data_IF_845528038231
#
_entry.id   IF_845528038231
#
_cell.length_a   1.000
_cell.length_b   1.000
_cell.length_c   1.000
_cell.angle_alpha   90.00
_cell.angle_beta   90.00
_cell.angle_gamma   90.00
#
_symmetry.space_group_name_H-M   'P 1'
#
loop_
_entity.id
_entity.type
_entity.pdbx_description
1 polymer ?
#
# COMPACT_ATOMS: atom_id res chain seq x y z
N UNK A 1 8.77 1.77 10.23
CA UNK A 1 6.97 1.79 10.33
C UNK A 1 6.98 2.01 8.62
N UNK A 2 6.87 3.24 7.87
CA UNK A 2 6.89 3.93 6.50
C UNK A 2 7.87 2.84 5.48
N UNK A 3 8.84 2.62 5.85
CA UNK A 3 9.53 1.84 4.85
C UNK A 3 9.01 0.31 4.78
N UNK A 4 8.37 0.02 6.05
CA UNK A 4 7.34 -1.72 5.27
C UNK A 4 6.34 -1.01 4.28
N UNK A 5 5.56 -0.29 4.41
CA UNK A 5 4.85 0.27 3.39
C UNK A 5 5.54 0.28 2.06
N UNK A 6 6.32 0.39 2.10
CA UNK A 6 7.58 0.62 1.07
C UNK A 6 7.47 -0.33 0.22
N UNK A 7 7.82 -1.38 0.92
CA UNK A 7 8.67 -3.25 0.50
C UNK A 7 7.50 -3.88 -0.07
N UNK A 8 6.46 -3.94 0.99
CA UNK A 8 5.62 -4.49 0.95
C UNK A 8 4.14 -4.60 -0.13
N UNK A 9 3.93 -2.72 0.36
CA UNK A 9 2.36 -2.45 -0.30
C UNK A 9 2.71 -1.69 -1.04
N UNK A 10 3.47 -0.89 -1.95
CA UNK A 10 3.83 -0.46 -3.08
C UNK A 10 3.70 -1.10 -4.53
N UNK A 11 2.73 -0.64 -5.25
CA UNK A 11 2.94 -1.20 -6.70
C UNK A 11 3.27 -0.10 -7.84
N UNK A 12 3.15 -0.53 -9.11
CA UNK A 12 2.86 0.50 -10.06
C UNK A 12 1.77 1.22 -10.23
N UNK A 13 0.56 0.92 -9.74
CA UNK A 13 -0.82 1.72 -9.73
C UNK A 13 -1.04 2.41 -8.64
N UNK A 14 -0.59 1.92 -7.23
CA UNK A 14 -1.00 2.89 -5.96
C UNK A 14 -0.39 1.61 -4.99
N UNK A 15 -1.00 1.63 -3.88
CA UNK A 15 -0.42 0.89 -2.55
C UNK A 15 -1.59 -0.04 -2.07
N UNK A 16 -1.46 -1.33 -2.09
CA UNK A 16 -1.97 -2.46 -1.47
C UNK A 16 -2.83 -1.98 -0.28
N UNK A 17 -4.08 -2.51 -0.24
CA UNK A 17 -4.49 -2.65 0.96
C UNK A 17 -4.07 -3.38 2.27
N UNK A 18 -3.62 -4.52 1.83
CA UNK A 18 -3.20 -5.42 2.50
C UNK A 18 -1.81 -6.36 2.49
N UNK A 19 -1.01 -6.50 3.03
CA UNK A 19 0.68 -6.86 2.52
C UNK A 19 -0.07 -8.65 1.67
N UNK A 20 0.90 -9.08 0.85
CA UNK A 20 0.63 -10.19 0.02
C UNK A 20 1.00 -11.45 1.23
N UNK A 21 1.41 -11.39 2.37
CA UNK A 21 1.88 -12.32 3.10
C UNK A 21 1.05 -12.74 4.12
N UNK A 22 0.10 -11.94 3.90
CA UNK A 22 -1.02 -12.06 5.45
C UNK A 22 -2.16 -12.75 5.07
N UNK A 23 -2.62 -14.02 5.91
CA UNK A 23 -3.28 -14.73 5.28
C UNK A 23 -4.50 -14.68 5.37
N UNK A 24 -5.35 -13.11 5.28
CA UNK A 24 -6.08 -12.63 4.56
C UNK A 24 -6.56 -12.11 3.02
N UNK A 25 -5.12 -11.98 2.89
CA UNK A 25 -5.08 -11.41 1.63
C UNK A 25 -5.89 -12.18 0.63
N UNK A 26 -6.38 -11.36 -0.32
CA UNK A 26 -7.13 -10.96 -1.52
C UNK A 26 -6.21 -10.95 -2.71
N UNK A 27 -5.91 -11.33 -3.30
CA UNK A 27 -4.97 -10.87 -4.53
C UNK A 27 -5.91 -10.49 -5.69
N UNK A 28 -7.53 -11.32 -5.88
CA UNK A 28 -8.43 -10.61 -7.01
C UNK A 28 -9.54 -10.01 -6.46
N UNK A 29 -9.52 -8.63 -6.61
CA UNK A 29 -10.90 -8.49 -6.82
C UNK A 29 -11.79 -8.55 -7.89
N UNK A 30 -12.84 -9.28 -7.43
CA UNK A 30 -13.44 -9.94 -8.82
C UNK A 30 -14.55 -10.94 -8.31
N UNK A 31 -15.25 -11.73 -9.20
CA UNK A 31 -16.29 -12.74 -9.09
C UNK A 31 -17.72 -11.81 -8.83
N UNK A 32 -18.31 -12.88 -7.69
CA UNK A 32 -19.66 -12.20 -7.27
C UNK A 32 -19.36 -11.21 -6.45
N UNK A 33 -20.45 -10.38 -6.39
CA UNK A 33 -20.77 -9.46 -4.72
C UNK A 33 -19.55 -9.51 -3.62
N UNK A 34 -20.51 -10.75 -2.82
CA UNK A 34 -19.53 -11.36 -2.05
C UNK A 34 -17.92 -11.78 -1.44
N UNK A 35 -17.16 -11.95 -2.88
CA UNK A 35 -16.57 -12.20 -3.39
C UNK A 35 -15.26 -10.45 -3.83
N UNK A 36 -16.29 -9.58 -4.32
CA UNK A 36 -15.71 -8.21 -4.38
C UNK A 36 -15.65 -7.77 -3.11
N UNK A 37 -16.77 -7.78 -2.09
CA UNK A 37 -16.38 -7.45 -0.57
C UNK A 37 -15.49 -7.93 -0.20
N UNK A 38 -15.60 -8.99 0.13
CA UNK A 38 -14.42 -9.37 0.89
C UNK A 38 -12.81 -8.83 0.69
N UNK A 39 -12.59 -8.52 -0.88
CA UNK A 39 -11.50 -8.23 -1.60
C UNK A 39 -11.47 -6.52 -1.45
N UNK A 40 -12.54 -5.66 -0.87
CA UNK A 40 -12.36 -4.57 -0.94
C UNK A 40 -11.62 -4.03 0.23
N UNK A 41 -11.16 -4.44 0.75
CA UNK A 41 -9.79 -3.72 1.62
C UNK A 41 -8.95 -4.83 2.34
N UNK A 42 -8.44 -6.06 1.67
CA UNK A 42 -7.89 -7.25 1.76
C UNK A 42 -6.93 -7.45 0.53
N UNK A 43 -6.08 -6.45 0.28
CA UNK A 43 -5.13 -6.42 -0.99
C UNK A 43 -5.53 -5.55 -1.90
N UNK A 44 -6.54 -5.28 -2.67
CA UNK A 44 -7.20 -4.33 -3.48
C UNK A 44 -5.98 -3.05 -3.59
N UNK A 45 -5.46 -2.85 -4.16
CA UNK A 45 -4.65 -1.51 -4.66
C UNK A 45 -5.10 -0.18 -5.01
N UNK A 46 -5.07 0.96 -4.39
CA UNK A 46 -5.82 2.12 -3.98
C UNK A 46 -5.04 2.92 -4.78
N UNK A 47 -4.91 4.06 -6.00
CA UNK A 47 -4.46 4.49 -6.46
C UNK A 47 -4.24 5.97 -5.53
N UNK A 48 -5.23 6.28 -4.72
CA UNK A 48 -5.45 7.72 -4.25
C UNK A 48 -4.54 7.67 -2.63
N UNK A 49 -3.87 6.27 -2.12
CA UNK A 49 -3.25 6.38 -1.19
C UNK A 49 -1.46 6.31 -1.54
N UNK A 50 -0.99 6.80 -3.08
CA UNK A 50 0.39 6.95 -3.24
C UNK A 50 0.97 8.28 -2.47
N UNK A 51 -0.50 9.48 -2.75
CA UNK A 51 0.05 10.97 -1.94
C UNK A 51 0.46 10.89 -0.81
N UNK A 52 -0.72 10.17 -0.03
CA UNK A 52 -0.43 10.39 1.50
C UNK A 52 0.80 9.59 2.08
N UNK A 53 1.13 8.23 0.95
CA UNK A 53 2.42 7.39 1.12
C UNK A 53 3.61 8.26 1.01
N UNK A 54 3.61 9.14 -0.22
CA UNK A 54 4.83 10.03 -0.52
C UNK A 54 5.33 10.67 0.05
N UNK A 55 4.00 11.74 0.54
CA UNK A 55 3.99 13.12 1.88
C UNK A 55 4.70 12.52 3.25
N UNK A 56 4.35 11.07 3.68
CA UNK A 56 5.16 10.53 4.93
C UNK A 56 6.49 10.09 5.03
N UNK A 57 6.91 9.39 3.34
CA UNK A 57 7.92 8.47 3.12
C UNK A 57 9.36 9.62 3.10
N UNK A 58 8.94 10.77 2.42
CA UNK A 58 9.62 12.40 2.29
C UNK A 58 9.49 12.74 3.46
N UNK A 59 8.92 13.09 4.62
CA UNK A 59 8.60 13.27 5.99
C UNK A 59 9.92 12.51 6.77
N UNK A 60 9.71 11.31 6.43
CA UNK A 60 10.76 10.55 7.19
C UNK A 60 12.32 10.04 6.48
N UNK A 61 12.38 10.30 5.37
CA UNK A 61 13.87 9.63 4.83
C UNK A 61 14.07 10.77 3.61
N UNK A 62 13.71 12.26 3.37
CA UNK A 62 13.76 12.90 2.35
C UNK A 62 15.20 14.54 2.91
N UNK A 63 14.70 14.31 4.59
CA UNK A 63 15.89 15.26 4.79
C UNK A 63 17.39 14.20 5.20
N UNK A 64 18.22 14.47 4.07
CA UNK A 64 19.67 14.46 4.47
C UNK A 64 20.28 15.64 5.44
N UNK A 65 20.94 14.90 6.54
CA UNK A 65 22.03 16.41 7.01
C UNK A 65 22.26 17.06 6.08
N UNK A 66 22.62 18.38 5.84
CA UNK A 66 23.17 19.64 4.87
C UNK A 66 24.34 19.08 5.60
N UNK A 67 25.24 18.62 5.23
CA UNK A 67 26.59 18.41 5.25
C UNK A 67 27.10 19.91 5.75
N UNK A 68 27.25 19.24 7.42
CA UNK A 68 28.66 20.25 7.71
C UNK A 68 29.89 20.19 6.76
#
# INVERSE_FOLDING_TARGET
MVNLCAQHLVTSHGLRSLAPGHPDYQERYGGDILARDRAYHQGTVWSWLIGPFVSAHFRAFGKRPRGV
#
